data_IF_505110185068
#
_entry.id   IF_505110185068
#
_cell.length_a   1.000
_cell.length_b   1.000
_cell.length_c   1.000
_cell.angle_alpha   90.00
_cell.angle_beta   90.00
_cell.angle_gamma   90.00
#
_symmetry.space_group_name_H-M   'P 1'
#
loop_
_entity.id
_entity.type
_entity.pdbx_description
1 polymer ?
#
# COMPACT_ATOMS: atom_id res chain seq x y z
N UNK A 1 -9.25 -9.62 50.60
CA UNK A 1 -9.74 -9.91 49.00
C UNK A 1 -9.17 -8.80 48.14
N UNK A 2 -7.56 -9.00 47.69
CA UNK A 2 -6.63 -8.15 47.03
C UNK A 2 -7.34 -8.57 45.01
N UNK A 3 -7.59 -7.37 44.77
CA UNK A 3 -7.54 -7.15 43.28
C UNK A 3 -6.62 -7.61 42.67
N UNK A 4 -6.57 -8.63 42.24
CA UNK A 4 -5.40 -8.78 41.13
C UNK A 4 -5.75 -8.34 39.67
N UNK A 5 -5.13 -6.97 39.50
CA UNK A 5 -5.04 -6.26 38.19
C UNK A 5 -4.52 -6.84 37.28
N UNK A 6 -5.56 -7.21 35.91
CA UNK A 6 -4.92 -7.77 34.54
C UNK A 6 -3.83 -6.54 34.62
N UNK A 7 -2.69 -7.44 33.82
CA UNK A 7 -1.74 -6.74 33.57
C UNK A 7 -1.60 -6.52 31.80
N UNK A 8 -2.54 -5.33 31.24
CA UNK A 8 -2.95 -5.07 29.59
C UNK A 8 -1.74 -4.97 29.32
N UNK A 9 -0.15 -5.02 29.55
CA UNK A 9 0.66 -4.46 28.62
C UNK A 9 1.89 -5.54 28.66
N UNK A 10 1.08 -6.75 29.25
CA UNK A 10 2.31 -7.72 28.99
C UNK A 10 1.36 -8.69 27.88
N UNK A 11 1.15 -8.36 26.52
CA UNK A 11 0.80 -9.67 25.33
C UNK A 11 1.58 -10.80 25.07
N UNK A 12 2.70 -11.14 25.99
CA UNK A 12 3.48 -12.51 25.15
C UNK A 12 2.71 -13.62 25.57
N UNK A 13 2.51 -14.74 24.65
CA UNK A 13 1.98 -15.97 25.25
C UNK A 13 2.37 -16.64 26.81
N UNK A 14 3.13 -16.12 26.94
CA UNK A 14 3.57 -16.94 28.41
C UNK A 14 2.68 -15.78 29.56
N UNK A 15 2.95 -14.62 29.57
CA UNK A 15 2.06 -14.16 30.43
C UNK A 15 0.46 -13.74 30.41
N UNK A 16 0.29 -14.39 28.88
CA UNK A 16 -1.20 -14.67 28.84
C UNK A 16 -1.80 -15.93 29.50
N UNK A 17 -1.00 -17.33 29.61
CA UNK A 17 -0.99 -18.38 30.07
C UNK A 17 -0.90 -17.59 31.45
N UNK A 18 -0.38 -17.07 32.03
CA UNK A 18 -0.17 -17.23 33.69
C UNK A 18 -1.47 -15.98 34.17
N UNK A 19 -1.87 -15.17 33.40
CA UNK A 19 -3.14 -14.43 33.75
C UNK A 19 -4.28 -15.43 33.50
N UNK A 20 -4.01 -16.53 32.90
CA UNK A 20 -5.80 -16.93 32.57
C UNK A 20 -5.23 -17.85 33.85
N UNK A 21 -4.38 -18.80 33.65
CA UNK A 21 -4.25 -19.59 35.16
C UNK A 21 -4.29 -19.16 36.58
N UNK A 22 -4.07 -17.45 36.73
CA UNK A 22 -4.08 -16.75 37.99
C UNK A 22 -5.52 -16.65 38.05
N UNK A 23 -6.42 -16.46 37.13
CA UNK A 23 -7.82 -16.17 36.84
C UNK A 23 -8.55 -17.33 37.33
N UNK A 24 -7.97 -18.49 36.86
CA UNK A 24 -9.20 -19.52 37.25
C UNK A 24 -8.93 -19.96 38.82
N UNK A 25 -7.33 -19.92 39.05
CA UNK A 25 -7.22 -20.16 40.50
C UNK A 25 -8.08 -19.40 41.86
N UNK A 26 -8.10 -17.97 41.31
CA UNK A 26 -9.10 -16.90 41.72
C UNK A 26 -10.48 -17.14 41.38
N UNK A 27 -10.76 -17.88 41.10
CA UNK A 27 -12.47 -18.09 40.29
C UNK A 27 -13.06 -19.54 40.63
N UNK A 28 -11.86 -20.61 41.19
CA UNK A 28 -12.39 -21.80 40.66
C UNK A 28 -11.12 -22.33 41.08
N UNK A 29 -10.56 -21.97 42.63
CA UNK A 29 -9.65 -22.33 43.42
C UNK A 29 -10.22 -23.52 44.39
N UNK A 30 -11.37 -22.97 44.66
CA UNK A 30 -12.10 -24.07 45.68
C UNK A 30 -12.66 -25.46 45.29
N UNK A 31 -12.52 -25.02 43.86
CA UNK A 31 -12.82 -26.53 42.76
C UNK A 31 -12.22 -27.24 42.03
N UNK A 32 -11.08 -26.35 41.70
CA UNK A 32 -10.22 -27.24 41.04
C UNK A 32 -8.73 -26.83 40.83
N UNK A 33 -7.83 -27.40 40.94
CA UNK A 33 -6.69 -27.30 41.22
C UNK A 33 -5.40 -28.16 40.35
N UNK A 34 -5.88 -28.22 39.28
CA UNK A 34 -4.72 -29.43 38.95
C UNK A 34 -4.46 -28.36 37.33
N UNK A 35 -3.42 -27.70 37.49
CA UNK A 35 -2.43 -26.73 36.48
C UNK A 35 -0.96 -27.53 36.04
N UNK A 36 -1.02 -29.05 36.10
CA UNK A 36 0.06 -29.57 35.48
C UNK A 36 0.42 -29.52 33.96
N UNK A 37 1.27 -29.19 33.65
CA UNK A 37 1.39 -29.20 31.89
C UNK A 37 1.19 -30.23 31.66
N UNK A 38 0.53 -31.54 31.59
CA UNK A 38 -0.07 -32.74 30.88
C UNK A 38 -1.46 -32.70 30.99
N UNK A 39 -2.07 -31.18 31.75
CA UNK A 39 -3.05 -31.10 31.99
C UNK A 39 -3.95 -30.73 31.02
N UNK A 40 -5.15 -31.58 30.73
CA UNK A 40 -6.23 -31.23 29.48
C UNK A 40 -6.89 -29.66 29.61
N UNK A 41 -6.71 -29.16 31.15
CA UNK A 41 -6.81 -27.65 31.45
C UNK A 41 -5.89 -26.84 30.69
N UNK A 42 -4.81 -27.68 30.73
CA UNK A 42 -3.46 -26.33 30.64
C UNK A 42 -3.33 -26.21 29.04
N UNK A 43 -3.45 -27.64 28.31
CA UNK A 43 -3.67 -27.70 27.07
C UNK A 43 -4.34 -26.85 26.07
N UNK A 44 -5.98 -26.97 26.78
CA UNK A 44 -6.76 -26.16 26.29
C UNK A 44 -6.12 -24.50 26.52
N UNK A 45 -5.56 -23.90 27.85
CA UNK A 45 -5.37 -22.67 28.07
C UNK A 45 -4.68 -22.25 27.22
N UNK A 46 -3.58 -23.35 26.80
CA UNK A 46 -2.25 -22.95 25.98
C UNK A 46 -2.80 -22.16 24.40
N UNK A 47 -3.48 -23.36 24.08
CA UNK A 47 -4.46 -23.51 22.14
C UNK A 47 -5.17 -21.94 22.36
N UNK A 48 -5.53 -21.76 23.45
CA UNK A 48 -6.78 -20.45 23.38
C UNK A 48 -5.31 -19.43 23.73
N UNK A 49 -4.71 -19.15 24.32
CA UNK A 49 -3.60 -18.42 24.44
C UNK A 49 -3.29 -18.21 23.39
N UNK A 50 -2.61 -19.01 22.42
CA UNK A 50 -1.96 -18.89 21.20
C UNK A 50 -2.72 -18.35 19.94
N UNK A 51 -4.21 -18.40 20.21
CA UNK A 51 -5.50 -17.99 19.25
C UNK A 51 -5.28 -16.30 19.59
N UNK A 52 -5.48 -15.79 21.11
CA UNK A 52 -5.18 -14.29 21.58
C UNK A 52 -3.87 -13.81 21.03
N UNK A 53 -2.61 -14.31 21.55
CA UNK A 53 -1.46 -13.44 21.03
C UNK A 53 -1.84 -13.46 19.14
N UNK A 54 -2.07 -13.80 18.28
CA UNK A 54 -2.11 -13.43 17.05
C UNK A 54 -3.33 -13.01 16.85
N UNK A 55 -4.30 -12.88 17.68
CA UNK A 55 -5.46 -11.83 17.42
C UNK A 55 -4.52 -10.25 17.70
N UNK A 56 -3.98 -10.18 19.02
CA UNK A 56 -3.11 -9.11 19.20
C UNK A 56 -2.22 -8.76 18.55
N UNK A 57 -1.39 -9.49 17.64
CA UNK A 57 -0.09 -8.99 16.76
C UNK A 57 -1.39 -8.02 15.25
N UNK A 58 -2.50 -9.11 15.21
CA UNK A 58 -3.15 -8.28 14.05
C UNK A 58 -4.34 -6.89 14.65
N UNK A 59 -4.59 -6.71 15.72
CA UNK A 59 -4.83 -5.47 16.36
C UNK A 59 -4.02 -4.40 16.32
N UNK A 60 -2.59 -4.59 16.74
CA UNK A 60 -1.53 -3.74 17.12
C UNK A 60 -1.15 -3.18 15.51
N UNK A 61 -1.44 -4.05 14.56
CA UNK A 61 -0.67 -3.77 13.30
C UNK A 61 -1.90 -3.41 12.81
N UNK A 62 -2.97 -3.46 12.83
CA UNK A 62 -4.35 -2.26 12.59
C UNK A 62 -4.38 -1.15 13.05
N UNK A 63 -4.06 -0.74 14.24
CA UNK A 63 -3.39 0.07 14.86
C UNK A 63 -2.63 0.83 14.34
N UNK A 64 -1.52 0.52 13.83
CA UNK A 64 -0.16 0.95 13.30
C UNK A 64 -0.90 1.69 12.00
N UNK A 65 -1.80 1.18 11.18
CA UNK A 65 -1.99 1.47 10.15
C UNK A 65 -3.17 2.58 10.10
N UNK A 66 -3.54 3.11 11.09
CA UNK A 66 -4.46 3.93 11.01
C UNK A 66 -4.30 5.31 11.25
N UNK A 67 -2.88 5.60 11.49
CA UNK A 67 -1.99 6.67 11.61
C UNK A 67 -1.37 6.87 10.29
N UNK A 68 -0.92 7.75 10.01
CA UNK A 68 0.01 8.34 8.27
C UNK A 68 0.87 8.00 9.24
N UNK A 69 1.94 8.88 9.77
CA UNK A 69 3.28 7.96 10.38
C UNK A 69 3.72 6.56 10.73
N UNK A 70 2.69 5.40 10.74
CA UNK A 70 2.98 4.36 11.60
C UNK A 70 2.47 3.43 10.30
N UNK A 71 1.67 3.72 9.22
CA UNK A 71 1.12 2.89 8.51
C UNK A 71 2.26 2.59 7.16
N UNK A 72 2.01 1.31 7.19
CA UNK A 72 3.51 0.75 6.33
C UNK A 72 2.46 -0.25 4.95
N UNK A 73 1.29 -0.08 4.99
CA UNK A 73 0.75 -0.73 3.59
C UNK A 73 0.13 0.82 2.80
N UNK A 74 1.10 0.43 1.73
CA UNK A 74 0.95 1.74 0.79
C UNK A 74 -0.73 1.89 0.09
N UNK A 75 -2.11 1.06 0.42
CA UNK A 75 -3.07 1.62 -0.16
C UNK A 75 -3.79 2.46 1.29
N UNK A 76 -3.22 1.87 2.63
CA UNK A 76 -3.86 2.74 3.32
C UNK A 76 -3.42 4.09 3.65
N UNK A 77 -2.24 4.40 3.02
CA UNK A 77 -1.30 5.58 3.13
C UNK A 77 -2.15 6.41 2.24
N UNK A 78 -2.44 5.59 0.98
CA UNK A 78 -3.32 6.70 -0.02
C UNK A 78 -4.39 6.84 0.34
N UNK A 79 -5.21 5.85 1.37
CA UNK A 79 -6.41 6.10 1.83
C UNK A 79 -6.39 7.35 2.79
N UNK A 80 -5.78 7.21 3.91
CA UNK A 80 -5.44 8.43 4.70
C UNK A 80 -4.94 9.53 4.29
N UNK A 81 -4.23 9.85 3.30
CA UNK A 81 -4.08 11.02 2.16
C UNK A 81 -5.29 11.63 1.40
N UNK A 82 -6.28 10.70 1.29
CA UNK A 82 -7.06 10.88 0.47
C UNK A 82 -8.41 11.63 2.13
N UNK A 83 -8.21 10.94 2.84
CA UNK A 83 -8.82 11.87 4.04
C UNK A 83 -8.52 13.36 4.26
N UNK A 84 -7.44 13.38 4.23
CA UNK A 84 -7.04 14.76 4.62
C UNK A 84 -6.86 16.16 3.25
N UNK A 85 -7.78 15.34 2.46
CA UNK A 85 -8.09 16.10 0.69
C UNK A 85 -6.65 15.91 -0.15
N UNK A 86 -5.78 14.78 0.23
CA UNK A 86 -4.09 14.93 -0.26
C UNK A 86 -4.52 13.58 -1.65
N UNK A 87 -4.59 14.09 -2.64
CA UNK A 87 -4.53 13.27 -3.86
C UNK A 87 -3.12 12.24 -4.47
N UNK A 88 -2.93 11.06 -4.11
CA UNK A 88 -1.44 11.19 -4.41
C UNK A 88 -1.07 10.68 -5.95
N UNK A 89 -0.31 11.51 -6.69
CA UNK A 89 0.25 11.70 -8.09
C UNK A 89 0.24 10.12 -8.54
N UNK A 90 -0.44 9.74 -9.41
CA UNK A 90 -0.19 8.80 -10.08
C UNK A 90 1.05 8.72 -10.91
N UNK A 91 1.91 7.26 -11.55
CA UNK A 91 2.43 7.40 -12.98
C UNK A 91 2.39 8.59 -13.99
N UNK A 92 3.00 9.28 -14.14
CA UNK A 92 3.19 10.31 -15.26
C UNK A 92 4.16 10.08 -16.57
N UNK A 93 3.52 9.76 -17.86
CA UNK A 93 3.80 9.58 -18.87
C UNK A 93 5.02 10.50 -18.74
N UNK A 94 6.56 10.22 -20.15
CA UNK A 94 7.61 10.64 -20.23
C UNK A 94 6.82 12.05 -21.32
N UNK A 95 7.08 13.02 -21.23
CA UNK A 95 6.73 14.22 -22.28
C UNK A 95 8.05 14.50 -23.07
N UNK A 96 7.90 14.71 -24.20
CA UNK A 96 8.99 14.39 -24.96
C UNK A 96 8.99 15.79 -26.55
N UNK A 97 9.24 17.01 -26.67
CA UNK A 97 9.41 17.56 -28.36
C UNK A 97 10.01 16.99 -29.01
N UNK A 98 8.87 16.56 -30.05
CA UNK A 98 9.92 16.13 -31.68
C UNK A 98 9.88 16.81 -32.27
N UNK A 99 10.64 16.87 -33.45
CA UNK A 99 10.80 17.69 -34.27
C UNK A 99 10.67 17.44 -35.58
N UNK A 100 9.68 17.40 -36.33
CA UNK A 100 9.79 17.06 -37.95
C UNK A 100 10.17 17.84 -38.90
N UNK A 101 11.19 17.18 -39.92
CA UNK A 101 11.73 18.02 -40.74
C UNK A 101 11.09 17.45 -42.18
N UNK A 102 11.13 18.24 -43.02
CA UNK A 102 11.16 17.95 -44.49
C UNK A 102 12.34 17.93 -45.27
N UNK A 103 12.60 17.52 -46.42
CA UNK A 103 14.12 17.47 -47.12
C UNK A 103 13.16 18.98 -47.78
N UNK A 104 12.54 18.93 -48.68
CA UNK A 104 12.29 19.57 -49.45
C UNK A 104 10.63 20.24 -49.39
N UNK A 105 10.68 21.72 -49.30
CA UNK A 105 9.28 22.58 -49.39
C UNK A 105 8.60 22.28 -49.97
N UNK A 106 7.12 21.43 -50.22
CA UNK A 106 5.76 20.47 -50.32
C UNK A 106 5.03 22.16 -50.70
N UNK A 107 4.23 21.90 -51.39
CA UNK A 107 3.30 22.92 -51.91
C UNK A 107 2.01 22.50 -51.08
N UNK A 108 1.72 21.73 -50.66
CA UNK A 108 0.66 21.27 -50.07
C UNK A 108 1.00 21.02 -48.01
N UNK A 109 0.24 21.86 -47.62
CA UNK A 109 0.61 21.37 -45.92
C UNK A 109 0.49 20.19 -45.74
N UNK A 110 1.86 19.51 -44.64
CA UNK A 110 1.39 18.00 -44.22
C UNK A 110 1.24 17.86 -42.72
N UNK A 111 0.13 17.50 -42.81
CA UNK A 111 -0.41 16.97 -41.53
C UNK A 111 -0.01 16.26 -40.97
N UNK A 112 0.82 15.90 -39.97
CA UNK A 112 0.96 15.22 -38.58
C UNK A 112 -0.03 14.99 -37.70
N UNK A 113 -1.04 14.12 -37.84
CA UNK A 113 -2.00 13.75 -36.93
C UNK A 113 -1.85 13.63 -35.42
N UNK A 114 -3.02 13.96 -34.45
CA UNK A 114 -2.71 13.38 -33.11
C UNK A 114 -2.04 11.80 -32.95
N UNK A 115 -1.55 11.26 -32.24
CA UNK A 115 -1.83 9.79 -32.15
C UNK A 115 -0.47 9.38 -33.24
N UNK A 116 0.52 10.06 -34.15
CA UNK A 116 1.53 9.93 -34.69
C UNK A 116 2.28 8.91 -33.60
N UNK A 117 2.59 7.66 -33.30
CA UNK A 117 3.74 7.03 -33.11
C UNK A 117 4.78 6.83 -33.45
N UNK A 118 6.23 7.39 -32.87
CA UNK A 118 7.41 7.97 -33.39
C UNK A 118 8.16 6.69 -32.36
N UNK A 119 8.86 5.28 -32.78
CA UNK A 119 9.69 4.60 -31.82
C UNK A 119 11.19 5.18 -32.18
N UNK A 120 11.60 5.09 -31.03
CA UNK A 120 13.02 4.97 -30.75
C UNK A 120 13.78 3.54 -30.94
N UNK A 121 14.93 3.96 -31.14
CA UNK A 121 15.60 2.82 -31.34
C UNK A 121 15.81 1.49 -30.25
N UNK A 122 15.27 2.40 -28.90
CA UNK A 122 14.74 1.37 -27.63
C UNK A 122 13.79 0.40 -27.60
N UNK A 123 12.91 0.84 -28.34
CA UNK A 123 11.84 0.61 -28.15
C UNK A 123 10.77 0.98 -27.51
N UNK A 124 10.64 2.24 -26.98
CA UNK A 124 9.81 3.30 -26.16
C UNK A 124 9.14 4.12 -27.58
N UNK A 125 7.98 3.86 -27.17
CA UNK A 125 6.73 4.47 -28.46
C UNK A 125 6.67 6.06 -27.69
N UNK A 126 6.33 6.53 -28.74
CA UNK A 126 6.19 8.08 -28.47
C UNK A 126 4.87 8.51 -29.16
N UNK A 127 3.70 9.20 -28.94
CA UNK A 127 2.77 9.61 -29.14
C UNK A 127 2.35 10.89 -29.35
N UNK A 128 2.01 11.84 -30.86
CA UNK A 128 1.94 13.02 -30.64
C UNK A 128 0.88 13.78 -29.66
N UNK A 129 0.96 14.93 -29.27
CA UNK A 129 -0.41 14.84 -28.03
C UNK A 129 -1.19 15.74 -28.99
N UNK A 130 -0.90 16.34 -29.93
CA UNK A 130 -1.93 17.53 -30.55
C UNK A 130 -1.63 16.93 -32.19
N UNK A 131 -2.38 17.51 -33.10
CA UNK A 131 -2.22 17.91 -34.28
C UNK A 131 -1.06 18.92 -34.91
N UNK A 132 -0.44 18.44 -35.39
CA UNK A 132 0.58 19.54 -36.17
C UNK A 132 0.61 19.47 -37.52
N UNK A 133 0.78 20.95 -38.13
CA UNK A 133 0.69 20.87 -39.62
C UNK A 133 1.31 21.93 -39.74
N UNK A 134 2.69 21.54 -40.78
CA UNK A 134 3.76 21.71 -41.58
C UNK A 134 3.49 22.69 -42.88
N UNK A 135 3.20 24.13 -42.53
CA UNK A 135 2.69 25.08 -43.31
C UNK A 135 3.35 24.87 -44.58
N UNK A 136 2.91 25.31 -45.89
CA UNK A 136 3.50 25.40 -47.30
C UNK A 136 4.84 25.96 -47.10
N UNK A 137 5.95 26.19 -47.37
CA UNK A 137 7.10 26.60 -47.05
C UNK A 137 7.32 26.86 -45.95
N UNK A 138 7.33 25.98 -44.82
CA UNK A 138 8.08 25.97 -43.59
C UNK A 138 8.66 24.35 -43.53
N UNK A 139 9.95 24.16 -43.13
CA UNK A 139 10.80 23.13 -43.03
C UNK A 139 10.84 22.36 -42.08
N UNK A 140 10.24 22.56 -40.82
CA UNK A 140 10.04 21.85 -39.80
C UNK A 140 8.91 22.41 -38.71
N UNK A 141 8.36 21.49 -37.88
CA UNK A 141 7.49 21.79 -37.14
C UNK A 141 8.06 20.84 -35.53
N UNK A 142 7.61 21.23 -34.43
CA UNK A 142 8.04 20.89 -33.00
C UNK A 142 6.49 20.76 -32.32
N UNK A 143 6.45 19.70 -32.16
CA UNK A 143 5.24 18.86 -31.48
C UNK A 143 5.39 18.08 -29.97
N UNK A 144 5.05 18.41 -29.25
CA UNK A 144 5.13 18.19 -28.05
C UNK A 144 4.15 16.50 -27.92
N UNK A 145 5.15 15.43 -27.66
CA UNK A 145 4.83 13.85 -27.60
C UNK A 145 4.84 13.15 -26.20
N UNK A 146 3.70 12.54 -25.99
CA UNK A 146 3.62 11.55 -24.77
C UNK A 146 3.91 10.39 -25.03
N UNK A 147 4.74 9.47 -24.12
CA UNK A 147 5.10 8.04 -24.01
C UNK A 147 3.75 7.80 -24.21
N UNK A 148 3.38 6.58 -25.09
CA UNK A 148 2.28 5.74 -24.91
C UNK A 148 2.75 4.51 -25.67
#
# INVERSE_FOLDING_TARGET
>A
MGLNRFQYTAKDHAAIVEDCVSRIKERYGDKFNDFVEDSSVMMLIEAFAYQVDLLLFYLDRQANETYLPTAIERQNVINLCKLVGYAVSGARPAEVDLTFSLNEPIGSGVRIPKGAAVGTEGGVLFETKEDAVIPAGETSVVVGAVQG
#
